data_IF_574519138763
#
_entry.id   IF_574519138763
#
_cell.length_a   1.000
_cell.length_b   1.000
_cell.length_c   1.000
_cell.angle_alpha   90.00
_cell.angle_beta   90.00
_cell.angle_gamma   90.00
#
_symmetry.space_group_name_H-M   'P 1'
#
loop_
_entity.id
_entity.type
_entity.pdbx_description
1 polymer ?
#
# COMPACT_ATOMS: atom_id res chain seq x y z
N UNK A 1 -12.78 10.77 -0.63
CA UNK A 1 -12.10 9.84 0.07
C UNK A 1 -11.33 11.04 0.72
N UNK A 2 -10.69 10.82 1.88
CA UNK A 2 -10.00 11.89 2.72
C UNK A 2 -8.84 11.86 2.94
N UNK A 3 -7.70 12.01 1.97
CA UNK A 3 -6.14 12.05 3.05
C UNK A 3 -6.23 12.88 4.56
N UNK A 4 -5.19 11.90 5.78
CA UNK A 4 -5.55 13.00 6.88
C UNK A 4 -4.99 14.13 6.73
N UNK A 5 -5.88 14.88 7.18
CA UNK A 5 -5.30 16.32 7.21
C UNK A 5 -4.85 16.93 8.84
N UNK A 6 -4.29 16.27 9.68
CA UNK A 6 -4.03 16.64 10.79
C UNK A 6 -3.17 15.09 11.45
N UNK A 7 -2.37 15.73 12.25
CA UNK A 7 -1.26 14.78 13.86
C UNK A 7 -2.55 13.52 13.97
N UNK A 8 -3.16 14.22 14.65
CA UNK A 8 -4.62 12.92 15.57
C UNK A 8 -5.36 11.85 14.61
N UNK A 9 -5.60 12.75 13.19
CA UNK A 9 -6.41 11.63 12.12
C UNK A 9 -5.32 10.42 11.93
N UNK A 10 -3.75 10.60 11.99
CA UNK A 10 -2.75 9.49 11.80
C UNK A 10 -2.72 8.93 12.30
N UNK A 11 -2.91 9.64 13.90
CA UNK A 11 -2.69 8.78 15.33
C UNK A 11 -4.00 7.81 15.47
N UNK A 12 -4.64 7.79 14.84
CA UNK A 12 -5.70 6.85 15.02
C UNK A 12 -5.76 5.83 14.24
N UNK A 13 -5.18 6.51 12.60
CA UNK A 13 -4.64 5.39 12.03
C UNK A 13 -3.69 4.24 12.56
N UNK A 14 -2.33 5.13 13.18
CA UNK A 14 -1.64 3.95 13.52
C UNK A 14 -2.06 3.30 14.79
N UNK A 15 -2.80 4.08 15.66
CA UNK A 15 -3.51 3.18 16.63
C UNK A 15 -4.07 2.07 16.60
N UNK A 16 -5.40 2.06 15.24
CA UNK A 16 -5.85 1.04 14.87
C UNK A 16 -5.03 -0.47 14.25
N UNK A 17 -3.44 -0.17 14.05
CA UNK A 17 -2.82 -0.63 13.57
C UNK A 17 -2.00 -1.15 14.42
N UNK A 18 -1.67 -0.84 15.10
CA UNK A 18 -1.20 -1.26 16.56
C UNK A 18 -2.08 -2.57 17.06
N UNK A 19 -3.60 -2.16 17.47
CA UNK A 19 -4.67 -3.04 17.93
C UNK A 19 -5.04 -4.00 17.23
N UNK A 20 -4.79 -4.16 15.90
CA UNK A 20 -5.35 -5.41 14.81
C UNK A 20 -4.56 -6.13 14.30
N UNK A 21 -3.18 -5.39 14.05
CA UNK A 21 -1.91 -5.83 13.19
C UNK A 21 -0.52 -5.60 14.23
N UNK A 22 -0.65 -5.22 15.46
CA UNK A 22 0.13 -5.63 16.59
C UNK A 22 1.92 -4.50 15.60
N UNK A 23 0.90 -3.49 14.71
CA UNK A 23 2.23 -2.73 14.01
C UNK A 23 1.89 -1.24 14.56
N UNK A 24 2.45 -1.24 16.03
CA UNK A 24 2.21 0.69 16.02
C UNK A 24 2.96 1.60 15.42
N UNK A 25 2.73 2.42 15.59
CA UNK A 25 3.11 3.23 14.47
C UNK A 25 3.12 3.32 13.09
N UNK A 26 2.45 2.53 12.74
CA UNK A 26 1.87 2.08 11.07
C UNK A 26 1.10 3.29 10.58
N UNK A 27 1.22 4.41 9.83
CA UNK A 27 0.28 4.85 9.34
C UNK A 27 -0.88 5.08 8.05
N UNK A 28 -0.37 3.63 7.32
CA UNK A 28 -0.86 2.95 6.12
C UNK A 28 -0.22 2.00 5.49
N UNK A 29 -0.56 1.12 5.06
CA UNK A 29 0.25 -0.02 3.68
C UNK A 29 -0.39 0.65 2.37
N UNK A 30 0.79 0.74 1.82
CA UNK A 30 1.35 1.35 0.47
C UNK A 30 1.30 0.01 -0.57
N UNK A 31 0.65 0.19 -1.89
CA UNK A 31 0.52 -0.59 -2.71
C UNK A 31 0.41 -0.05 -3.69
N UNK A 32 0.37 -0.72 -4.93
CA UNK A 32 -0.28 -0.77 -6.41
C UNK A 32 -0.42 -1.63 -7.31
N UNK A 33 -1.23 -1.46 -8.16
CA UNK A 33 -1.66 -2.76 -8.69
C UNK A 33 -1.77 -2.26 -10.27
N UNK A 34 -1.41 -2.77 -11.19
CA UNK A 34 -1.76 -3.00 -13.04
C UNK A 34 -3.24 -3.39 -12.50
N UNK A 35 -4.15 -2.54 -13.49
CA UNK A 35 -5.82 -2.44 -13.81
C UNK A 35 -5.32 -2.57 -15.49
N UNK A 36 -5.47 -4.00 -15.70
CA UNK A 36 -6.06 -4.28 -17.22
C UNK A 36 -7.08 -3.46 -17.84
N UNK A 37 -6.95 -2.85 -19.30
CA UNK A 37 -7.63 -2.32 -20.10
C UNK A 37 -6.98 -2.87 -21.18
N UNK A 38 -8.03 -2.39 -22.60
CA UNK A 38 -7.92 -2.53 -23.65
C UNK A 38 -6.57 -1.82 -24.72
N UNK A 39 -5.65 -1.95 -25.34
CA UNK A 39 -4.88 -1.75 -26.37
C UNK A 39 -5.54 0.06 -26.57
N UNK A 40 -5.07 1.02 -26.12
CA UNK A 40 -6.08 2.26 -26.63
C UNK A 40 -5.10 2.68 -28.09
N UNK A 41 -6.24 3.18 -28.58
CA UNK A 41 -6.00 3.17 -30.08
C UNK A 41 -4.96 4.49 -30.22
N UNK A 42 -3.77 4.11 -31.28
CA UNK A 42 -2.53 5.07 -31.24
C UNK A 42 -1.55 4.90 -30.66
N UNK A 43 -1.95 3.81 -29.02
CA UNK A 43 -0.90 4.04 -28.15
C UNK A 43 0.70 3.60 -28.30
N UNK A 44 0.65 3.20 -29.16
CA UNK A 44 1.85 2.26 -29.10
C UNK A 44 2.19 0.96 -28.04
N UNK A 45 3.06 1.21 -27.61
CA UNK A 45 3.51 0.34 -26.23
C UNK A 45 3.59 1.14 -24.77
N UNK A 46 2.77 2.63 -24.89
CA UNK A 46 2.68 3.30 -23.98
C UNK A 46 2.15 2.69 -22.67
N UNK A 47 1.27 2.18 -22.41
CA UNK A 47 0.44 1.17 -21.66
C UNK A 47 0.66 -0.17 -21.84
N UNK A 48 2.10 -0.65 -22.30
CA UNK A 48 2.08 -2.22 -22.37
C UNK A 48 2.90 -2.48 -21.49
N UNK A 49 2.76 -3.38 -20.69
CA UNK A 49 3.16 -3.43 -19.21
C UNK A 49 4.13 -4.76 -19.63
N UNK A 50 5.17 -5.42 -18.81
CA UNK A 50 6.23 -6.15 -18.75
C UNK A 50 5.91 -7.20 -18.66
N UNK A 51 4.30 -7.26 -17.83
CA UNK A 51 3.37 -9.24 -17.55
C UNK A 51 3.33 -9.42 -19.26
N UNK A 52 3.06 -8.30 -20.21
CA UNK A 52 2.65 -8.55 -21.54
C UNK A 52 1.17 -8.40 -22.00
N UNK A 53 0.78 -7.07 -21.13
CA UNK A 53 -1.01 -6.87 -21.65
C UNK A 53 -0.65 -5.29 -21.16
N UNK A 54 -1.93 -4.74 -22.00
CA UNK A 54 -1.88 -3.01 -21.17
C UNK A 54 -2.37 -2.72 -20.04
N UNK A 55 -2.02 -1.87 -19.44
CA UNK A 55 -2.68 -1.20 -18.09
C UNK A 55 -2.55 0.23 -17.59
N UNK A 56 -3.26 0.51 -16.80
CA UNK A 56 -3.11 1.74 -16.07
C UNK A 56 -2.75 0.98 -14.49
N UNK A 57 -1.86 1.99 -13.72
CA UNK A 57 -1.90 1.27 -12.71
C UNK A 57 -3.18 2.40 -11.49
N UNK A 58 -2.90 1.55 -10.73
CA UNK A 58 -3.99 2.42 -9.35
C UNK A 58 -2.54 2.07 -8.43
N UNK A 59 -2.01 3.04 -7.91
CA UNK A 59 -1.76 2.93 -6.14
C UNK A 59 -1.98 3.47 -5.18
N UNK A 60 -2.38 2.58 -4.14
CA UNK A 60 -3.18 3.32 -2.76
C UNK A 60 -2.60 2.70 -1.34
N UNK A 61 -2.94 4.08 -0.70
CA UNK A 61 -2.45 3.84 0.21
C UNK A 61 -3.80 3.46 1.56
N UNK A 62 -3.73 2.22 2.11
CA UNK A 62 -4.76 1.80 2.77
C UNK A 62 -4.52 1.69 4.44
N UNK A 63 -5.54 2.06 5.30
CA UNK A 63 -6.19 1.84 7.07
C UNK A 63 -6.15 0.45 7.23
N UNK A 64 -5.72 0.32 8.68
CA UNK A 64 -6.14 -0.97 8.95
C UNK A 64 -7.75 -1.58 8.81
N UNK A 65 -8.52 -0.69 8.69
CA UNK A 65 -10.12 -0.97 8.42
C UNK A 65 -10.43 -0.98 6.98
N UNK A 66 -9.50 -1.85 5.82
CA UNK A 66 -9.54 -1.89 4.69
C UNK A 66 -10.12 -0.66 3.14
N UNK A 67 -9.61 0.25 3.95
CA UNK A 67 -10.50 1.42 3.32
C UNK A 67 -9.49 2.62 2.85
N UNK A 68 -9.53 2.79 1.56
CA UNK A 68 -8.25 3.31 0.98
C UNK A 68 -8.49 5.00 1.60
N UNK A 69 -7.44 5.38 1.77
CA UNK A 69 -6.78 6.65 2.33
C UNK A 69 -6.51 7.69 1.55
N UNK A 70 -5.64 7.12 0.53
CA UNK A 70 -5.15 7.53 -0.51
C UNK A 70 -5.17 6.82 -1.88
N UNK A 71 -5.66 7.17 -3.11
CA UNK A 71 -5.59 6.69 -4.17
C UNK A 71 -4.76 7.45 -5.03
N UNK A 72 -4.35 6.99 -6.23
CA UNK A 72 -3.75 7.58 -7.65
C UNK A 72 -3.25 7.04 -8.73
N UNK A 73 -4.65 7.26 -9.68
CA UNK A 73 -5.06 6.54 -11.00
C UNK A 73 -4.45 7.16 -12.01
N UNK A 74 -4.14 6.38 -13.15
CA UNK A 74 -3.57 6.54 -14.64
C UNK A 74 -2.78 6.80 -14.82
N UNK A 75 -1.61 6.50 -13.99
CA UNK A 75 -0.23 6.33 -14.72
C UNK A 75 0.11 5.22 -15.69
N UNK A 76 0.67 5.63 -17.03
CA UNK A 76 0.46 4.22 -17.67
C UNK A 76 1.39 3.20 -17.58
N UNK A 77 0.99 2.10 -18.16
CA UNK A 77 1.80 0.29 -17.26
C UNK A 77 3.04 0.30 -17.95
N UNK A 78 3.60 1.04 -18.20
CA UNK A 78 5.02 1.08 -18.62
C UNK A 78 6.44 1.03 -17.31
N UNK A 79 5.09 2.23 -16.65
CA UNK A 79 6.29 3.02 -15.61
C UNK A 79 6.42 1.81 -14.37
N UNK A 80 7.55 1.65 -13.84
CA UNK A 80 7.67 0.45 -12.66
C UNK A 80 7.31 1.90 -11.37
N UNK A 81 6.79 0.61 -10.45
CA UNK A 81 6.17 1.19 -9.24
C UNK A 81 7.13 2.30 -8.52
N UNK A 82 7.74 2.37 -7.78
CA UNK A 82 8.89 3.02 -7.12
C UNK A 82 8.52 4.39 -8.24
N UNK A 83 9.03 4.27 -9.64
CA UNK A 83 8.68 5.38 -10.43
C UNK A 83 7.19 5.77 -10.49
N UNK A 84 6.27 5.37 -10.40
CA UNK A 84 4.74 5.66 -10.27
C UNK A 84 4.47 6.73 -8.90
N UNK A 85 4.99 6.08 -7.93
CA UNK A 85 4.92 6.56 -6.61
C UNK A 85 5.85 8.02 -6.34
N UNK A 86 6.71 8.50 -6.52
CA UNK A 86 7.23 9.69 -7.15
C UNK A 86 6.32 10.66 -7.70
N UNK A 87 5.27 10.43 -8.58
CA UNK A 87 3.99 11.26 -9.35
C UNK A 87 2.75 11.70 -8.77
N UNK A 88 2.63 10.96 -7.66
CA UNK A 88 1.49 10.62 -6.86
C UNK A 88 1.62 11.88 -6.22
N UNK A 89 0.37 12.08 -5.88
CA UNK A 89 0.31 13.20 -4.72
C UNK A 89 0.50 13.02 -3.75
N UNK A 90 0.39 11.86 -3.36
CA UNK A 90 0.87 11.48 -2.09
C UNK A 90 2.51 11.62 -1.89
N UNK A 91 3.27 11.34 -2.78
CA UNK A 91 4.59 11.59 -2.66
C UNK A 91 5.05 13.39 -2.92
N UNK A 92 4.46 14.01 -3.64
CA UNK A 92 4.46 15.85 -3.74
C UNK A 92 4.06 15.90 -2.12
N UNK A 93 2.97 15.70 -1.44
CA UNK A 93 2.60 15.73 -0.05
C UNK A 93 3.67 15.65 1.03
N UNK A 94 4.17 14.38 0.72
CA UNK A 94 5.49 13.67 1.25
C UNK A 94 6.50 14.54 1.30
N UNK A 95 7.06 14.87 0.47
CA UNK A 95 8.33 16.10 -0.39
C UNK A 95 7.97 17.28 0.43
N UNK A 96 6.90 17.59 -0.01
CA UNK A 96 6.62 19.37 1.10
C UNK A 96 6.27 19.34 2.51
N UNK A 97 6.37 18.20 3.23
CA UNK A 97 5.96 17.90 4.62
C UNK A 97 4.54 18.30 4.99
N UNK A 98 3.33 17.89 4.16
CA UNK A 98 1.83 18.98 3.46
C UNK A 98 1.56 17.98 4.56
N UNK A 99 1.66 16.25 4.76
CA UNK A 99 0.87 15.36 5.29
C UNK A 99 0.36 15.39 6.51
N UNK A 100 1.40 16.57 7.41
CA UNK A 100 1.21 16.35 8.78
C UNK A 100 1.31 15.21 9.71
N UNK A 101 2.48 14.52 9.86
CA UNK A 101 2.59 13.37 10.46
C UNK A 101 2.90 13.82 11.67
N UNK A 102 2.41 12.83 12.92
CA UNK A 102 3.25 12.95 13.78
C UNK A 102 4.34 13.01 14.49
N UNK A 103 4.75 13.46 15.61
CA UNK A 103 6.68 13.82 16.22
C UNK A 103 6.40 12.33 16.55
N UNK A 104 7.98 11.90 16.27
CA UNK A 104 7.73 10.35 16.57
C UNK A 104 7.70 9.95 18.38
N UNK A 105 6.89 9.25 18.31
CA UNK A 105 6.48 8.33 20.13
C UNK A 105 7.19 7.22 21.01
N UNK A 106 6.67 6.75 22.14
CA UNK A 106 6.82 5.30 22.09
C UNK A 106 5.63 4.43 21.60
N UNK A 107 6.60 3.04 21.89
CA UNK A 107 5.70 2.33 21.52
C UNK A 107 5.76 1.59 22.45
N UNK A 108 4.40 0.53 22.88
CA UNK A 108 4.24 -0.28 24.09
C UNK A 108 5.26 -1.40 24.60
N UNK A 109 5.55 -1.02 25.85
CA UNK A 109 6.53 -1.97 26.25
C UNK A 109 8.07 -1.59 26.24
N UNK A 110 8.14 -0.28 25.67
CA UNK A 110 9.82 0.53 25.36
C UNK A 110 9.49 1.92 26.00
N UNK A 111 10.60 2.45 26.18
CA UNK A 111 10.78 4.11 26.60
C UNK A 111 11.74 4.50 25.30
N UNK A 112 12.18 3.68 24.12
CA UNK A 112 12.54 3.83 23.00
C UNK A 112 11.68 4.70 22.18
N UNK A 113 12.17 6.07 21.71
CA UNK A 113 11.31 6.43 20.34
C UNK A 113 11.34 6.10 18.73
N UNK A 114 10.07 6.04 18.76
CA UNK A 114 10.12 5.37 17.53
C UNK A 114 9.02 6.81 16.08
N UNK A 115 9.63 6.76 14.79
CA UNK A 115 8.98 7.53 13.90
C UNK A 115 7.55 6.80 13.50
N UNK A 116 6.22 7.23 13.15
CA UNK A 116 5.36 7.09 12.27
C UNK A 116 5.60 6.84 10.83
N UNK A 117 5.52 5.40 10.03
CA UNK A 117 6.07 4.86 8.90
C UNK A 117 4.83 4.46 8.15
N UNK A 118 4.88 4.48 6.74
CA UNK A 118 4.29 3.81 5.88
C UNK A 118 4.60 2.53 5.82
N UNK A 119 4.22 1.34 5.36
CA UNK A 119 4.53 0.38 5.01
C UNK A 119 4.40 -0.32 3.54
N UNK A 120 5.34 -0.55 2.80
CA UNK A 120 5.22 -0.92 1.17
C UNK A 120 5.60 -2.30 1.16
N UNK A 121 6.08 -2.57 -0.43
CA UNK A 121 6.39 -3.91 -0.47
C UNK A 121 7.68 -3.57 -0.51
N UNK A 122 8.45 -4.49 -1.46
CA UNK A 122 10.10 -4.72 -1.34
C UNK A 122 10.39 -3.55 -2.46
N UNK A 123 9.16 -3.08 -3.39
CA UNK A 123 9.16 -2.90 -4.65
C UNK A 123 9.75 -1.17 -4.82
N UNK A 124 9.78 -0.65 -3.78
CA UNK A 124 9.45 0.83 -2.76
C UNK A 124 10.87 0.88 -2.10
N UNK A 125 11.66 2.46 -2.29
CA UNK A 125 12.27 2.89 -1.48
C UNK A 125 12.10 2.64 -0.36
N UNK A 126 13.39 2.35 0.79
CA UNK A 126 13.47 2.23 1.80
C UNK A 126 13.70 4.32 2.31
N UNK A 127 12.93 4.43 3.24
CA UNK A 127 12.78 5.73 3.77
C UNK A 127 12.79 6.39 5.05
N UNK A 128 12.77 7.34 5.42
CA UNK A 128 12.41 7.35 7.30
C UNK A 128 11.38 7.63 7.46
N UNK A 129 10.19 7.50 7.01
CA UNK A 129 8.95 7.14 7.10
C UNK A 129 8.16 6.31 6.13
N UNK A 130 9.26 5.30 5.30
CA UNK A 130 8.60 4.34 4.31
C UNK A 130 9.24 3.29 4.19
N UNK A 131 8.81 1.60 5.70
CA UNK A 131 9.14 0.60 5.63
C UNK A 131 9.13 -0.31 4.34
N UNK A 132 10.28 -1.61 4.47
CA UNK A 132 10.18 -2.28 3.46
C UNK A 132 10.66 -3.37 3.91
N UNK A 133 10.34 -4.99 3.45
CA UNK A 133 11.06 -5.74 4.09
C UNK A 133 12.63 -5.80 3.93
N UNK A 134 13.21 -6.77 4.34
CA UNK A 134 14.72 -7.00 4.27
C UNK A 134 14.78 -8.03 3.08
N UNK A 135 15.51 -8.29 2.30
CA UNK A 135 15.65 -8.97 0.97
C UNK A 135 15.39 -10.72 1.27
N UNK A 136 14.79 -11.56 0.94
CA UNK A 136 14.77 -12.60 1.41
C UNK A 136 15.78 -13.60 1.57
N UNK A 137 16.56 -13.55 0.52
CA UNK A 137 17.59 -14.39 0.17
C UNK A 137 18.71 -14.20 1.59
N UNK A 138 18.60 -12.93 2.00
CA UNK A 138 19.85 -12.31 3.03
C UNK A 138 18.99 -12.69 4.56
N UNK A 139 17.93 -13.00 4.34
CA UNK A 139 17.40 -12.30 6.18
C UNK A 139 17.49 -13.51 6.89
N UNK A 140 18.43 -12.91 8.16
CA UNK A 140 18.56 -13.68 9.24
C UNK A 140 17.28 -13.96 9.73
N UNK A 141 17.24 -14.46 11.02
CA UNK A 141 15.54 -14.95 11.71
C UNK A 141 15.33 -13.91 12.25
N UNK A 142 15.92 -12.87 12.83
CA UNK A 142 15.22 -11.55 13.94
C UNK A 142 14.89 -10.70 12.09
N UNK A 143 15.15 -10.57 11.68
CA UNK A 143 14.96 -9.87 10.14
C UNK A 143 13.50 -11.07 9.48
N UNK A 144 13.16 -11.97 9.14
CA UNK A 144 12.46 -12.91 9.40
C UNK A 144 11.09 -12.53 10.00
N UNK A 145 11.29 -12.18 11.52
CA UNK A 145 10.35 -11.90 12.06
C UNK A 145 10.14 -10.34 11.64
N UNK A 146 10.60 -9.62 11.44
CA UNK A 146 10.24 -8.14 11.42
C UNK A 146 9.74 -8.49 9.90
N UNK A 147 9.65 -9.53 8.81
CA UNK A 147 8.99 -9.46 7.37
C UNK A 147 7.74 -9.59 7.84
N UNK A 148 7.65 -10.79 8.52
CA UNK A 148 6.72 -11.49 8.98
C UNK A 148 5.61 -10.29 9.70
N UNK A 149 6.11 -9.92 10.36
CA UNK A 149 5.09 -8.00 11.02
C UNK A 149 5.03 -7.62 10.04
N UNK A 150 5.64 -7.00 9.24
CA UNK A 150 5.65 -5.93 7.98
C UNK A 150 4.07 -7.43 7.04
N UNK A 151 4.82 -7.79 6.66
CA UNK A 151 3.85 -8.62 5.68
C UNK A 151 2.73 -8.99 6.05
N UNK A 152 2.24 -9.05 7.64
CA UNK A 152 0.80 -9.13 8.04
C UNK A 152 0.46 -7.98 8.19
N UNK A 153 1.00 -7.06 8.50
CA UNK A 153 0.03 -5.89 8.35
C UNK A 153 0.01 -5.16 6.84
N UNK A 154 0.97 -5.04 6.50
CA UNK A 154 0.88 -5.03 4.62
C UNK A 154 -0.45 -5.55 4.21
N UNK A 155 -0.76 -7.06 4.35
CA UNK A 155 -1.86 -7.68 3.77
C UNK A 155 -3.45 -6.88 4.09
N UNK A 156 -3.40 -5.71 4.53
CA UNK A 156 -4.34 -4.94 4.87
C UNK A 156 -4.78 -4.10 3.15
N UNK A 157 -4.24 -4.18 2.96
CA UNK A 157 -4.00 -3.41 1.04
C UNK A 157 -4.45 -4.13 0.06
N UNK A 158 -3.75 -5.33 0.02
CA UNK A 158 -3.76 -6.58 -0.66
C UNK A 158 -5.14 -6.92 -0.47
N UNK A 159 -5.74 -7.18 0.95
CA UNK A 159 -7.26 -7.18 1.11
C UNK A 159 -8.41 -6.32 0.59
N UNK A 160 -7.53 -5.12 0.58
CA UNK A 160 -8.67 -4.06 0.00
C UNK A 160 -8.58 -4.17 -1.77
N UNK A 161 -8.13 -4.28 -2.09
CA UNK A 161 -7.62 -4.25 -3.62
C UNK A 161 -8.40 -5.73 -3.92
N UNK A 162 -8.51 -7.14 -3.57
CA UNK A 162 -8.89 -8.06 -3.37
C UNK A 162 -10.72 -7.67 -3.59
N UNK A 163 -10.85 -7.07 -2.22
CA UNK A 163 -12.52 -7.20 -1.94
C UNK A 163 -12.92 -6.06 -3.44
N UNK A 164 -11.93 -4.96 -3.83
CA UNK A 164 -12.55 -4.31 -4.94
C UNK A 164 -12.80 -4.54 -6.29
N UNK A 165 -11.68 -5.54 -6.35
CA UNK A 165 -11.99 -6.73 -7.59
C UNK A 165 -13.32 -7.47 -7.55
N UNK A 166 -13.47 -8.05 -6.35
CA UNK A 166 -14.69 -9.11 -6.01
C UNK A 166 -15.94 -8.45 -6.12
N UNK A 167 -15.98 -7.21 -6.03
CA UNK A 167 -17.29 -6.70 -5.75
C UNK A 167 -17.51 -5.98 -6.80
N UNK A 168 -16.43 -5.17 -7.55
CA UNK A 168 -16.50 -4.82 -8.67
C UNK A 168 -16.57 -5.24 -10.00
N UNK A 169 -17.58 -6.07 -10.88
CA UNK A 169 -17.26 -6.95 -12.13
C UNK A 169 -16.25 -6.33 -13.27
N UNK A 170 -16.18 -5.03 -12.90
CA UNK A 170 -15.36 -3.95 -14.45
C UNK A 170 -14.12 -4.83 -13.66
N UNK A 171 -13.28 -4.77 -12.93
CA UNK A 171 -11.92 -5.55 -12.48
C UNK A 171 -11.86 -6.71 -12.81
N UNK A 172 -12.65 -7.84 -13.29
CA UNK A 172 -12.65 -8.93 -14.01
C UNK A 172 -12.47 -9.46 -15.01
N UNK A 173 -12.11 -8.17 -16.27
CA UNK A 173 -12.09 -8.33 -17.70
C UNK A 173 -11.40 -6.82 -18.00
N UNK A 174 -10.75 -6.86 -19.18
CA UNK A 174 -10.20 -5.54 -19.73
C UNK A 174 -11.08 -4.21 -19.41
N UNK A 175 -11.02 -3.34 -18.76
CA UNK A 175 -11.46 -1.92 -18.79
C UNK A 175 -11.40 -1.84 -20.47
N UNK A 176 -12.69 -1.95 -21.55
CA UNK A 176 -12.85 -1.50 -22.55
C UNK A 176 -13.32 -0.01 -22.72
N UNK A 177 -12.33 0.74 -22.03
CA UNK A 177 -12.34 2.26 -22.69
C UNK A 177 -10.81 3.02 -22.52
N UNK A 178 -11.09 4.11 -23.10
CA UNK A 178 -10.16 5.13 -23.21
C UNK A 178 -9.21 5.26 -21.60
N UNK A 179 -7.92 5.49 -21.56
CA UNK A 179 -7.76 5.32 -20.10
C UNK A 179 -7.62 6.26 -19.26
N UNK A 180 -8.40 7.53 -19.55
CA UNK A 180 -8.50 8.76 -19.17
C UNK A 180 -10.19 8.30 -18.47
N UNK A 181 -10.92 7.32 -18.88
CA UNK A 181 -11.88 6.50 -18.92
C UNK A 181 -12.28 5.83 -17.89
N UNK A 182 -10.89 4.86 -17.83
CA UNK A 182 -10.67 3.75 -17.06
C UNK A 182 -10.23 4.03 -15.47
N UNK A 183 -9.58 5.29 -15.69
CA UNK A 183 -8.80 5.85 -14.51
C UNK A 183 -10.15 6.40 -13.63
N UNK A 184 -11.18 7.16 -14.41
CA UNK A 184 -11.99 7.62 -13.34
C UNK A 184 -13.01 6.51 -12.97
N UNK A 185 -13.36 5.39 -13.98
CA UNK A 185 -14.21 4.02 -13.47
C UNK A 185 -13.26 3.54 -12.26
N UNK A 186 -12.15 3.32 -12.31
CA UNK A 186 -11.19 2.60 -11.07
C UNK A 186 -11.16 3.37 -10.27
N UNK A 187 -11.08 5.01 -10.03
CA UNK A 187 -11.40 5.93 -8.85
C UNK A 187 -12.56 6.26 -8.35
N UNK A 188 -13.61 5.79 -9.18
CA UNK A 188 -15.28 5.89 -8.67
C UNK A 188 -15.20 4.75 -7.79
N UNK A 189 -14.61 3.23 -8.55
CA UNK A 189 -14.92 2.00 -7.97
C UNK A 189 -13.90 1.92 -6.58
N UNK A 190 -13.49 3.09 -6.38
CA UNK A 190 -12.83 2.71 -5.06
C UNK A 190 -13.31 3.71 -4.04
N UNK A 191 -13.52 4.95 -4.67
CA UNK A 191 -14.50 5.75 -3.63
C UNK A 191 -15.88 5.10 -3.09
N UNK A 192 -16.51 4.19 -3.89
CA UNK A 192 -17.67 3.49 -3.77
C UNK A 192 -17.47 2.41 -2.74
N UNK A 193 -16.30 1.65 -3.02
CA UNK A 193 -15.61 0.79 -2.18
C UNK A 193 -15.75 1.46 -0.58
N UNK A 194 -14.67 2.44 -0.34
CA UNK A 194 -15.29 3.15 1.09
C UNK A 194 -16.65 3.40 1.68
N UNK A 195 -17.47 3.67 0.66
CA UNK A 195 -18.48 4.67 0.98
C UNK A 195 -19.59 2.83 1.71
N UNK A 196 -19.43 1.97 0.59
CA UNK A 196 -19.44 0.79 1.31
C UNK A 196 -19.26 0.08 2.65
N UNK A 197 -17.74 0.17 2.98
CA UNK A 197 -16.81 -0.20 3.82
C UNK A 197 -17.84 0.41 5.04
N UNK A 198 -17.69 1.79 5.06
CA UNK A 198 -18.92 2.81 6.10
C UNK A 198 -19.55 2.26 6.57
N UNK A 199 -20.91 2.49 5.15
CA UNK A 199 -22.35 2.16 5.67
C UNK A 199 -23.21 0.88 5.96
N UNK A 200 -21.88 -0.08 5.32
CA UNK A 200 -22.47 -1.61 5.36
C UNK A 200 -21.55 -2.52 5.51
N UNK A 201 -20.53 -2.69 6.15
CA UNK A 201 -19.25 -3.28 6.82
C UNK A 201 -19.31 -4.79 6.76
N UNK A 202 -20.32 -5.05 6.86
CA UNK A 202 -21.05 -6.23 7.40
C UNK A 202 -21.08 -7.51 6.52
N UNK A 203 -22.25 -6.55 5.48
CA UNK A 203 -22.77 -7.34 4.23
C UNK A 203 -21.70 -7.00 3.35
N UNK A 204 -21.02 -6.56 3.35
CA UNK A 204 -20.16 -5.94 2.03
C UNK A 204 -18.86 -6.67 1.96
N UNK A 205 -18.05 -7.24 3.22
CA UNK A 205 -17.10 -7.48 3.42
C UNK A 205 -17.25 -9.19 3.67
N UNK A 206 -18.56 -9.74 3.80
CA UNK A 206 -19.25 -11.18 3.95
C UNK A 206 -18.59 -12.25 3.24
N UNK A 207 -19.38 -11.28 2.23
CA UNK A 207 -19.22 -11.74 0.56
C UNK A 207 -18.21 -11.95 -0.26
N UNK A 208 -17.27 -11.35 0.28
CA UNK A 208 -15.70 -11.30 -0.36
C UNK A 208 -14.61 -12.64 0.20
N UNK A 209 -15.11 -13.62 1.62
CA UNK A 209 -14.33 -14.42 2.13
C UNK A 209 -14.11 -15.98 1.21
N UNK A 210 -14.93 -15.79 0.10
CA UNK A 210 -14.42 -16.93 -1.11
C UNK A 210 -13.31 -16.48 -1.45
N UNK A 211 -12.49 -15.90 -1.80
CA UNK A 211 -11.41 -15.29 -2.84
C UNK A 211 -10.13 -15.97 -1.68
N UNK A 212 -9.99 -17.32 -1.83
CA UNK A 212 -8.35 -18.00 -1.91
C UNK A 212 -7.56 -16.86 -2.56
N UNK A 213 -6.29 -17.11 -2.14
CA UNK A 213 -5.04 -16.21 -2.41
C UNK A 213 -4.65 -16.89 -3.35
N UNK A 214 -5.35 -16.96 -4.55
CA UNK A 214 -4.77 -17.03 -6.19
C UNK A 214 -3.92 -15.88 -6.22
N UNK A 215 -2.63 -15.77 -6.59
CA UNK A 215 -1.77 -14.93 -7.43
C UNK A 215 -3.13 -14.66 -9.10
N UNK A 216 -3.74 -13.62 -8.93
CA UNK A 216 -4.67 -13.31 -10.15
C UNK A 216 -4.16 -12.67 -11.17
N UNK A 217 -4.24 -13.05 -12.26
CA UNK A 217 -3.82 -12.45 -13.48
C UNK A 217 -4.18 -11.02 -13.95
N UNK A 218 -5.26 -10.13 -13.13
CA UNK A 218 -5.43 -9.02 -13.72
C UNK A 218 -5.96 -7.84 -12.80
N UNK A 219 -5.63 -8.00 -11.68
CA UNK A 219 -5.24 -7.10 -10.67
C UNK A 219 -3.35 -7.33 -10.46
N UNK A 220 -2.36 -7.27 -11.04
CA UNK A 220 -1.15 -7.68 -10.59
C UNK A 220 -0.37 -6.97 -9.99
N UNK A 221 0.64 -7.19 -9.26
CA UNK A 221 1.67 -6.22 -8.39
C UNK A 221 2.63 -6.00 -9.36
N UNK A 222 3.03 -4.65 -9.11
CA UNK A 222 4.05 -3.93 -9.65
C UNK A 222 5.11 -4.15 -9.73
N UNK A 223 6.25 -3.88 -10.39
CA UNK A 223 7.66 -4.26 -10.59
C UNK A 223 8.14 -3.25 -9.60
N UNK A 224 9.71 -4.08 -8.94
CA UNK A 224 10.47 -3.40 -8.04
C UNK A 224 11.24 -2.35 -8.60
N UNK A 225 11.29 -0.82 -8.05
CA UNK A 225 12.86 0.21 -8.48
C UNK A 225 13.81 -0.08 -8.57
N UNK A 226 14.64 0.03 -9.51
CA UNK A 226 16.37 0.06 -9.36
C UNK A 226 16.95 1.07 -7.74
N UNK A 227 17.44 0.14 -6.77
CA UNK A 227 17.43 0.31 -5.49
C UNK A 227 18.74 1.36 -5.33
N UNK A 228 18.39 2.47 -5.32
CA UNK A 228 18.80 3.48 -4.96
C UNK A 228 19.08 3.23 -3.52
N UNK A 229 20.55 3.51 -2.90
CA UNK A 229 20.90 3.06 -1.88
C UNK A 229 20.16 3.82 -0.81
N UNK A 230 19.53 3.35 0.46
CA UNK A 230 18.85 4.06 0.97
C UNK A 230 19.58 4.79 2.17
N UNK A 231 19.60 5.54 2.66
CA UNK A 231 19.60 6.63 3.51
C UNK A 231 20.38 5.89 4.99
N UNK A 232 21.50 6.25 5.86
CA UNK A 232 21.91 5.30 6.86
C UNK A 232 20.78 5.40 8.00
N UNK A 233 20.09 6.60 8.09
CA UNK A 233 19.04 7.02 9.14
C UNK A 233 17.72 5.88 8.74
N UNK A 234 17.42 5.58 7.58
CA UNK A 234 16.35 4.83 6.71
C UNK A 234 16.69 3.40 7.43
N UNK A 235 17.91 2.96 6.81
CA UNK A 235 18.25 1.87 7.52
C UNK A 235 18.03 1.11 9.08
N UNK A 236 18.59 2.39 9.99
CA UNK A 236 18.21 2.63 11.19
C UNK A 236 17.13 2.51 12.21
N UNK A 237 15.80 3.28 11.46
CA UNK A 237 15.01 3.13 11.66
C UNK A 237 14.06 1.79 11.55
N UNK A 238 14.38 1.07 10.11
CA UNK A 238 14.32 -0.59 10.35
C UNK A 238 14.71 -1.46 10.88
N UNK A 239 15.97 -1.15 11.11
CA UNK A 239 16.56 -1.97 12.12
C UNK A 239 16.43 -2.03 13.87
N UNK A 240 15.58 -0.58 14.02
CA UNK A 240 14.87 -0.12 15.35
C UNK A 240 13.79 -1.42 15.76
N UNK A 241 12.68 -0.77 14.40
CA UNK A 241 11.73 -1.58 14.55
C UNK A 241 11.50 -2.80 14.57
N UNK A 242 12.80 -3.95 13.57
CA UNK A 242 13.31 -5.10 14.17
C UNK A 242 13.88 -5.45 15.21
N UNK A 243 14.01 -4.88 15.74
CA UNK A 243 14.81 -4.84 17.17
C UNK A 243 13.58 -4.89 18.43
N UNK A 244 12.96 -3.99 18.38
CA UNK A 244 11.59 -4.48 19.14
C UNK A 244 11.00 -5.27 18.83
N UNK A 245 10.38 -5.82 17.81
CA UNK A 245 9.73 -7.24 17.02
C UNK A 245 10.01 -8.27 17.42
N UNK A 246 11.59 -8.17 17.87
CA UNK A 246 12.45 -9.51 18.05
C UNK A 246 12.48 -9.56 20.24
N UNK A 247 11.95 -8.48 20.73
CA UNK A 247 12.02 -8.34 21.82
C UNK A 247 11.02 -7.62 22.63
N UNK A 248 10.20 -6.78 23.29
CA UNK A 248 9.41 -6.10 23.27
C UNK A 248 7.85 -5.74 23.09
N UNK A 249 8.41 -6.02 21.80
CA UNK A 249 7.10 -6.29 20.83
C UNK A 249 7.11 -7.69 20.19
N UNK A 250 7.74 -8.71 21.11
CA UNK A 250 7.05 -9.86 20.58
C UNK A 250 5.92 -10.41 20.40
N UNK A 251 5.57 -10.86 19.41
CA UNK A 251 4.26 -12.00 19.91
C UNK A 251 4.16 -13.30 20.53
N UNK A 252 3.36 -13.44 21.06
CA UNK A 252 3.25 -14.46 22.48
C UNK A 252 2.87 -16.05 21.31
#
# INVERSE_FOLDING_TARGET
>A
MKIPSSEMEWKMIARDFGEKYQFWNCLGALDGKHVAIQKPRLSGSLYYNYKGYFSIVLMALANARKEFIMIDVGANGRVSDGGVLFYTKFWELYQQRSLFLPQPGTLPSTSDIFPFVFIGDEAFALGENLMKPYPQYACNNEQKTFNYRLSRARSVVECAFGILRTKFGVFQKNINFEPSKAALIVATSCYLHNYLIKTSRKQYLTSSWKVETQSSEQLLDLEPTNNRNPSRDAKMIRQKFCHYFNNEGKLL
#
